data_IF_839296634807
#
_entry.id   IF_839296634807
#
_cell.length_a   1.000
_cell.length_b   1.000
_cell.length_c   1.000
_cell.angle_alpha   90.00
_cell.angle_beta   90.00
_cell.angle_gamma   90.00
#
_symmetry.space_group_name_H-M   'P 1'
#
loop_
_entity.id
_entity.type
_entity.pdbx_description
1 polymer ?
#
# COMPACT_ATOMS: atom_id res chain seq x y z
N UNK A 1 -13.94 8.07 -13.58
CA UNK A 1 -13.18 8.76 -12.44
C UNK A 1 -13.22 9.96 -12.07
N UNK A 2 -13.90 10.98 -13.10
CA UNK A 2 -13.36 12.55 -12.84
C UNK A 2 -14.70 12.87 -12.29
N UNK A 3 -16.23 12.41 -12.19
CA UNK A 3 -17.67 13.05 -11.66
C UNK A 3 -17.32 13.50 -10.60
N UNK A 4 -17.43 14.59 -10.12
CA UNK A 4 -17.53 15.01 -8.85
C UNK A 4 -18.84 14.69 -7.95
N UNK A 5 -19.57 14.63 -8.50
CA UNK A 5 -20.77 14.29 -8.05
C UNK A 5 -20.58 12.46 -7.92
N UNK A 6 -20.19 12.05 -8.77
CA UNK A 6 -19.89 10.70 -7.91
C UNK A 6 -19.26 10.19 -7.17
N UNK A 7 -17.60 11.39 -7.08
CA UNK A 7 -16.99 10.77 -5.64
C UNK A 7 -17.52 11.64 -4.54
N UNK A 8 -18.53 12.94 -4.38
CA UNK A 8 -19.11 13.04 -3.05
C UNK A 8 -19.64 11.78 -3.19
N UNK A 9 -20.84 11.29 -3.53
CA UNK A 9 -21.52 10.23 -3.01
C UNK A 9 -19.88 8.67 -1.83
N UNK A 10 -19.36 8.86 -2.94
CA UNK A 10 -18.24 7.35 -2.24
C UNK A 10 -17.41 7.93 -1.37
N UNK A 11 -17.26 10.12 -1.29
CA UNK A 11 -16.23 10.14 -0.17
C UNK A 11 -14.83 9.71 -0.80
N UNK A 12 -14.10 9.45 0.52
CA UNK A 12 -12.67 8.63 0.57
C UNK A 12 -12.67 7.37 1.12
N UNK A 13 -13.95 6.68 0.26
CA UNK A 13 -14.07 5.32 1.09
C UNK A 13 -12.98 4.72 0.07
N UNK A 14 -13.39 5.05 -1.24
CA UNK A 14 -12.19 3.80 -1.90
C UNK A 14 -10.82 4.52 -2.08
N UNK A 15 -10.23 5.27 -0.93
CA UNK A 15 -9.17 5.51 -0.99
C UNK A 15 -9.08 7.31 -1.59
N UNK A 16 -7.91 8.02 -1.52
CA UNK A 16 -7.88 9.51 -1.82
C UNK A 16 -7.56 9.34 -3.47
N UNK A 17 -8.37 10.67 -4.08
CA UNK A 17 -8.33 10.69 -5.39
C UNK A 17 -7.45 11.10 -5.88
N UNK A 18 -6.57 10.30 -7.11
CA UNK A 18 -5.51 10.94 -8.07
C UNK A 18 -5.27 12.39 -8.54
N UNK A 19 -6.21 13.08 -8.89
CA UNK A 19 -6.70 14.13 -9.53
C UNK A 19 -6.96 14.86 -8.07
N UNK A 20 -5.94 15.88 -8.00
CA UNK A 20 -5.97 17.35 -7.34
C UNK A 20 -7.33 18.09 -7.50
N UNK A 21 -7.87 18.46 -9.07
CA UNK A 21 -9.29 19.37 -8.97
C UNK A 21 -10.02 18.16 -8.29
N UNK A 22 -10.17 17.32 -8.27
CA UNK A 22 -11.58 16.26 -7.07
C UNK A 22 -11.06 16.35 -5.69
N UNK A 23 -9.83 16.50 -5.46
CA UNK A 23 -9.88 16.36 -3.56
C UNK A 23 -10.33 17.86 -3.12
N UNK A 24 -9.95 18.93 -4.30
CA UNK A 24 -10.15 20.41 -3.84
C UNK A 24 -11.70 20.73 -3.63
N UNK A 25 -12.42 19.99 -4.67
CA UNK A 25 -13.95 20.06 -4.78
C UNK A 25 -14.50 19.24 -3.50
N UNK A 26 -13.87 18.52 -3.40
CA UNK A 26 -14.47 17.40 -1.73
C UNK A 26 -14.20 17.48 -0.46
N UNK A 27 -13.14 18.24 -0.42
CA UNK A 27 -12.42 19.35 0.86
C UNK A 27 -13.64 20.04 2.02
N UNK A 28 -14.57 20.72 1.36
CA UNK A 28 -15.30 21.27 1.64
C UNK A 28 -16.06 20.85 2.99
N UNK A 29 -16.92 19.14 2.56
CA UNK A 29 -17.03 18.27 2.76
C UNK A 29 -16.88 17.37 3.64
N UNK A 30 -15.68 16.71 3.81
CA UNK A 30 -14.53 16.17 4.59
C UNK A 30 -14.71 15.78 5.61
N UNK A 31 -14.12 14.98 6.40
CA UNK A 31 -13.91 15.05 7.80
C UNK A 31 -12.78 15.56 7.94
N UNK A 32 -12.29 16.39 8.90
CA UNK A 32 -10.91 16.74 9.16
C UNK A 32 -9.64 15.44 8.88
N UNK A 33 -9.69 14.74 9.62
CA UNK A 33 -8.74 13.27 9.57
C UNK A 33 -9.02 12.83 7.55
N UNK A 34 -9.61 13.27 6.96
CA UNK A 34 -9.21 13.29 5.31
C UNK A 34 -8.83 14.14 4.87
N UNK A 35 -9.08 15.38 4.97
CA UNK A 35 -8.37 16.59 4.91
C UNK A 35 -6.38 16.49 5.30
N UNK A 36 -6.33 16.25 6.38
CA UNK A 36 -4.97 15.16 6.94
C UNK A 36 -4.61 14.17 6.05
N UNK A 37 -5.18 13.32 6.07
CA UNK A 37 -4.71 12.20 4.72
C UNK A 37 -4.66 12.55 3.81
N UNK A 38 -4.97 13.20 2.87
CA UNK A 38 -5.19 14.26 1.83
C UNK A 38 -3.86 15.41 1.87
N UNK A 39 -3.53 15.86 2.69
CA UNK A 39 -2.11 16.96 3.30
C UNK A 39 -1.43 16.10 3.21
N UNK A 40 -1.20 14.85 3.96
CA UNK A 40 0.02 14.11 4.32
C UNK A 40 0.13 13.30 3.12
N UNK A 41 -0.86 13.07 1.83
CA UNK A 41 -0.42 12.17 0.64
C UNK A 41 0.16 13.33 -0.26
N UNK A 42 -0.23 14.43 -0.59
CA UNK A 42 0.61 15.45 -1.15
C UNK A 42 2.11 15.86 -0.80
N UNK A 43 1.85 16.12 1.00
CA UNK A 43 3.72 16.01 0.81
C UNK A 43 4.36 14.95 0.04
N UNK A 44 3.84 13.51 0.43
CA UNK A 44 5.13 12.05 -0.08
C UNK A 44 4.85 12.55 -1.26
N UNK A 45 3.79 12.91 -1.88
CA UNK A 45 3.47 11.83 -3.70
C UNK A 45 4.87 12.35 -4.24
N UNK A 46 5.65 13.44 -4.64
CA UNK A 46 6.61 13.92 -5.16
C UNK A 46 7.72 12.65 -5.32
N UNK A 47 8.01 12.20 -3.87
CA UNK A 47 8.84 11.39 -3.53
C UNK A 47 8.84 10.01 -3.98
N UNK A 48 7.25 9.30 -3.98
CA UNK A 48 6.90 8.27 -4.56
C UNK A 48 7.71 7.72 -5.57
N UNK A 49 8.39 6.47 -6.30
CA UNK A 49 8.48 5.82 -6.79
C UNK A 49 6.99 5.55 -8.05
N UNK A 50 6.80 5.45 -9.14
CA UNK A 50 5.95 5.10 -9.68
C UNK A 50 5.65 3.60 -9.84
N UNK A 51 3.92 3.34 -9.25
CA UNK A 51 4.00 2.05 -9.27
C UNK A 51 3.71 1.25 -10.47
N UNK A 52 5.06 -0.15 -10.18
CA UNK A 52 4.83 -1.13 -11.24
C UNK A 52 3.73 -1.69 -11.26
N UNK A 53 3.74 -2.70 -12.53
CA UNK A 53 3.49 -4.12 -12.67
C UNK A 53 4.01 -5.22 -11.41
N UNK A 54 3.52 -5.98 -10.56
CA UNK A 54 3.96 -7.34 -9.87
C UNK A 54 4.20 -8.23 -10.96
N UNK A 55 5.29 -8.58 -10.49
CA UNK A 55 5.71 -10.15 -10.87
C UNK A 55 4.90 -11.29 -11.15
N UNK A 56 5.41 -12.26 -11.53
CA UNK A 56 4.51 -13.27 -11.38
C UNK A 56 5.11 -14.17 -9.87
N UNK A 57 4.53 -14.30 -9.19
CA UNK A 57 5.02 -14.85 -8.05
C UNK A 57 4.75 -14.18 -6.90
N UNK A 58 4.76 -12.83 -7.19
CA UNK A 58 4.58 -11.78 -5.64
C UNK A 58 3.25 -11.99 -5.01
N UNK A 59 2.45 -12.43 -5.06
CA UNK A 59 1.72 -13.01 -4.19
C UNK A 59 2.14 -13.98 -3.07
N UNK A 60 2.67 -15.32 -3.96
CA UNK A 60 3.35 -16.23 -2.29
C UNK A 60 4.99 -15.49 -2.01
N UNK A 61 5.16 -14.34 -2.52
CA UNK A 61 6.28 -14.08 -1.90
C UNK A 61 6.00 -12.66 -0.65
N UNK A 62 4.94 -12.49 -0.26
CA UNK A 62 3.92 -11.87 0.60
C UNK A 62 3.63 -12.38 1.56
N UNK A 63 2.87 -13.91 0.79
CA UNK A 63 2.88 -15.35 1.75
C UNK A 63 3.45 -15.37 2.55
N UNK A 64 4.82 -15.70 1.89
CA UNK A 64 5.99 -15.89 2.73
C UNK A 64 6.48 -15.11 3.67
N UNK A 65 6.58 -13.51 3.10
CA UNK A 65 6.92 -12.53 4.61
C UNK A 65 5.86 -12.75 5.69
N UNK A 66 4.69 -12.29 5.48
CA UNK A 66 4.26 -12.93 6.38
C UNK A 66 4.27 -14.19 7.38
N UNK A 67 4.34 -15.22 6.64
CA UNK A 67 4.60 -16.40 7.59
C UNK A 67 6.27 -16.25 8.19
N UNK A 68 7.10 -15.72 7.67
CA UNK A 68 8.54 -15.62 8.40
C UNK A 68 8.47 -14.08 9.30
N UNK A 69 7.36 -13.19 8.99
CA UNK A 69 7.05 -12.20 9.86
C UNK A 69 6.38 -12.55 11.80
N UNK A 70 5.57 -13.38 11.45
CA UNK A 70 5.14 -14.07 12.57
C UNK A 70 5.44 -14.56 13.71
N UNK A 71 6.77 -16.05 12.78
CA UNK A 71 7.38 -16.83 13.35
C UNK A 71 8.38 -15.96 14.35
N UNK A 72 9.02 -14.67 13.72
CA UNK A 72 9.79 -13.55 14.15
C UNK A 72 8.67 -13.16 15.33
N UNK A 73 7.83 -12.69 15.41
CA UNK A 73 6.57 -12.01 16.16
C UNK A 73 6.58 -13.07 17.54
N UNK A 74 6.02 -14.09 17.26
CA UNK A 74 5.98 -15.06 18.42
C UNK A 74 7.49 -15.47 18.93
N UNK A 75 8.72 -15.20 18.56
CA UNK A 75 10.01 -15.66 19.20
C UNK A 75 10.29 -17.41 18.64
N UNK A 76 9.64 -17.39 17.49
CA UNK A 76 10.28 -19.04 16.74
C UNK A 76 11.06 -19.12 16.25
N UNK A 77 11.67 -17.97 16.19
CA UNK A 77 13.15 -18.03 15.09
C UNK A 77 13.51 -16.41 14.93
N UNK A 78 14.98 -16.70 14.85
CA UNK A 78 15.33 -15.09 15.02
C UNK A 78 15.56 -14.63 13.69
N UNK A 79 16.11 -13.21 13.88
CA UNK A 79 15.99 -12.43 12.42
C UNK A 79 17.09 -12.76 11.44
N UNK A 80 18.24 -13.40 12.02
CA UNK A 80 18.86 -13.97 10.75
C UNK A 80 18.52 -15.12 10.07
N UNK A 81 17.92 -16.02 10.87
CA UNK A 81 16.76 -17.23 10.03
C UNK A 81 15.65 -16.64 9.35
N UNK A 82 15.01 -15.88 9.71
CA UNK A 82 14.18 -15.56 8.84
C UNK A 82 14.48 -14.81 7.91
N UNK A 83 15.53 -14.07 7.76
CA UNK A 83 15.77 -13.20 6.53
C UNK A 83 16.48 -14.80 5.40
N UNK A 84 17.61 -15.56 6.21
CA UNK A 84 17.98 -16.39 4.93
C UNK A 84 16.93 -17.46 4.60
N UNK A 85 15.89 -17.37 5.55
CA UNK A 85 14.67 -18.51 4.82
C UNK A 85 14.02 -18.06 4.11
N UNK A 86 13.87 -16.34 4.12
CA UNK A 86 13.13 -15.67 3.00
C UNK A 86 13.32 -15.51 2.33
N UNK A 87 14.95 -15.45 2.07
CA UNK A 87 15.75 -15.10 0.97
C UNK A 87 15.77 -16.15 -0.33
N UNK A 88 16.26 -17.32 0.31
CA UNK A 88 15.95 -18.65 0.24
C UNK A 88 14.88 -18.89 -1.06
N UNK A 89 13.57 -19.05 -0.21
CA UNK A 89 12.65 -19.37 -0.65
C UNK A 89 11.77 -18.29 -1.70
N UNK A 90 12.07 -17.12 -1.37
CA UNK A 90 11.39 -16.78 -2.04
C UNK A 90 12.34 -16.20 -3.88
N UNK A 91 13.57 -16.49 -3.71
CA UNK A 91 14.51 -16.69 -5.19
C UNK A 91 14.04 -17.77 -5.62
N UNK A 92 13.35 -18.86 -5.27
CA UNK A 92 12.72 -20.19 -5.86
C UNK A 92 11.57 -19.82 -6.48
N UNK A 93 10.71 -18.90 -5.95
CA UNK A 93 9.31 -18.47 -6.45
C UNK A 93 9.65 -17.48 -7.58
N UNK A 94 10.04 -16.97 -7.45
CA UNK A 94 10.51 -15.49 -8.50
C UNK A 94 10.88 -16.41 -9.67
N UNK A 95 11.98 -17.12 -9.88
CA UNK A 95 12.61 -18.10 -10.63
C UNK A 95 11.81 -18.75 -11.53
N UNK A 96 10.38 -19.23 -11.40
CA UNK A 96 9.58 -20.16 -12.38
C UNK A 96 9.03 -19.56 -13.25
#
# INVERSE_FOLDING_TARGET
MNNVEAQKIYSLENGIPGSTAIREALKPDLHPMDIEAINHAETISPDLPPTDYRQEGASEVFTLYKKCLEQLAFGRMSVEQAVDGFFQEAETILKR
#
